data_IF_636243008643
#
_entry.id   IF_636243008643
#
_cell.length_a   1.000
_cell.length_b   1.000
_cell.length_c   1.000
_cell.angle_alpha   90.00
_cell.angle_beta   90.00
_cell.angle_gamma   90.00
#
_symmetry.space_group_name_H-M   'P 1'
#
loop_
_entity.id
_entity.type
_entity.pdbx_description
1 polymer ?
#
# COMPACT_ATOMS: atom_id res chain seq x y z
N UNK A 1 -1.95 -24.98 -9.76
CA UNK A 1 -2.63 -23.62 -9.72
C UNK A 1 -4.08 -23.84 -9.83
N UNK A 2 -4.63 -23.66 -8.61
CA UNK A 2 -6.39 -23.95 -9.23
C UNK A 2 -6.37 -22.52 -9.50
N UNK A 3 -6.82 -22.57 -10.23
CA UNK A 3 -7.47 -21.53 -11.75
C UNK A 3 -8.57 -21.05 -11.15
N UNK A 4 -8.88 -20.17 -10.43
CA UNK A 4 -9.81 -19.74 -10.06
C UNK A 4 -10.67 -18.85 -11.37
N UNK A 5 -11.91 -18.64 -11.66
CA UNK A 5 -12.27 -18.12 -12.65
C UNK A 5 -12.33 -16.91 -12.29
N UNK A 6 -12.19 -15.51 -13.12
CA UNK A 6 -12.13 -14.59 -12.95
C UNK A 6 -13.47 -14.01 -12.01
N UNK A 7 -14.55 -14.42 -12.50
CA UNK A 7 -15.65 -14.15 -11.42
C UNK A 7 -15.70 -14.78 -9.98
N UNK A 8 -14.96 -16.30 -9.68
CA UNK A 8 -15.03 -16.13 -8.68
C UNK A 8 -14.11 -16.06 -7.81
N UNK A 9 -12.73 -15.15 -8.39
CA UNK A 9 -11.75 -14.63 -7.68
C UNK A 9 -12.43 -12.83 -7.57
N UNK A 10 -13.29 -12.27 -8.12
CA UNK A 10 -13.82 -11.51 -7.63
C UNK A 10 -14.96 -11.38 -6.62
N UNK A 11 -15.54 -12.10 -6.56
CA UNK A 11 -16.59 -12.54 -5.41
C UNK A 11 -15.84 -12.91 -4.04
N UNK A 12 -14.63 -13.74 -4.22
CA UNK A 12 -13.74 -14.11 -2.95
C UNK A 12 -13.30 -12.91 -2.25
N UNK A 13 -12.31 -11.40 -3.51
CA UNK A 13 -12.04 -10.24 -2.83
C UNK A 13 -13.14 -9.52 -2.50
N UNK A 14 -14.39 -9.61 -2.74
CA UNK A 14 -15.58 -9.03 -2.17
C UNK A 14 -15.86 -9.20 -0.94
N UNK A 15 -16.33 -10.28 -0.49
CA UNK A 15 -16.11 -11.24 0.64
C UNK A 15 -14.91 -10.90 1.60
N UNK A 16 -14.44 -10.59 1.01
CA UNK A 16 -12.86 -10.16 2.15
C UNK A 16 -12.76 -8.87 2.13
N UNK A 17 -13.49 -7.89 1.44
CA UNK A 17 -13.08 -6.19 1.76
C UNK A 17 -13.21 -5.71 3.18
N UNK A 18 -14.00 -6.56 4.23
CA UNK A 18 -14.07 -5.77 5.29
C UNK A 18 -12.66 -6.21 6.29
N UNK A 19 -11.55 -6.94 5.47
CA UNK A 19 -10.56 -7.07 6.36
C UNK A 19 -9.30 -6.15 6.18
N UNK A 20 -9.43 -4.93 4.84
CA UNK A 20 -8.95 -3.85 5.16
C UNK A 20 -9.15 -2.71 6.09
N UNK A 21 -10.58 -2.94 6.16
CA UNK A 21 -11.13 -1.88 7.20
C UNK A 21 -10.68 -2.36 8.74
N UNK A 22 -10.97 -3.62 9.22
CA UNK A 22 -9.90 -4.29 10.32
C UNK A 22 -8.47 -3.75 10.68
N UNK A 23 -7.61 -4.07 9.42
CA UNK A 23 -6.50 -3.91 9.62
C UNK A 23 -6.39 -2.65 10.06
N UNK A 24 -6.87 -1.62 8.89
CA UNK A 24 -6.58 0.03 9.43
C UNK A 24 -7.00 0.07 10.41
N UNK A 25 -8.21 0.08 11.08
CA UNK A 25 -9.05 0.38 12.54
C UNK A 25 -7.54 -0.03 13.18
N UNK A 26 -7.70 -1.33 13.54
CA UNK A 26 -5.88 -1.73 14.34
C UNK A 26 -4.87 -0.98 14.24
N UNK A 27 -4.48 -0.32 13.45
CA UNK A 27 -3.24 0.25 12.85
C UNK A 27 -3.68 1.86 12.61
N UNK A 28 -4.75 2.31 13.18
CA UNK A 28 -4.87 3.95 13.05
C UNK A 28 -3.93 4.69 13.04
N UNK A 29 -4.02 4.53 14.66
CA UNK A 29 -2.66 5.63 15.20
C UNK A 29 -0.92 5.18 14.70
N UNK A 30 -1.22 4.59 13.98
CA UNK A 30 0.20 4.28 13.12
C UNK A 30 0.22 5.11 11.83
N UNK A 31 -1.17 4.80 11.09
CA UNK A 31 -1.09 5.59 9.75
C UNK A 31 -1.00 7.17 10.26
N UNK A 32 -1.86 7.76 11.37
CA UNK A 32 -1.63 8.87 11.42
C UNK A 32 -0.55 9.34 11.93
N UNK A 33 0.58 8.51 12.49
CA UNK A 33 1.60 8.86 13.08
C UNK A 33 2.55 9.04 12.32
N UNK A 34 2.21 8.79 10.45
CA UNK A 34 3.34 8.12 9.86
C UNK A 34 2.68 8.86 8.90
N UNK A 35 1.77 10.21 8.94
CA UNK A 35 0.98 11.14 7.91
C UNK A 35 0.68 10.66 6.94
N UNK A 36 0.05 9.15 6.14
CA UNK A 36 -0.58 8.76 5.27
C UNK A 36 -1.34 8.92 5.00
N UNK A 37 -2.21 9.36 3.96
CA UNK A 37 -3.57 9.62 3.72
C UNK A 37 -3.83 8.38 3.76
N UNK A 38 -5.34 8.55 4.15
CA UNK A 38 -5.91 7.05 4.71
C UNK A 38 -6.97 6.84 3.16
N UNK A 39 -7.14 6.88 2.28
CA UNK A 39 -7.00 7.06 0.50
C UNK A 39 -6.42 6.02 0.38
N UNK A 40 -5.04 6.11 0.53
CA UNK A 40 -3.64 5.47 -0.38
C UNK A 40 -3.41 4.29 0.05
N UNK A 41 -3.63 4.22 1.80
CA UNK A 41 -4.03 3.05 2.55
C UNK A 41 -4.70 2.46 1.90
N UNK A 42 -5.90 2.38 2.05
CA UNK A 42 -6.85 1.62 1.35
C UNK A 42 -6.61 1.13 0.34
N UNK A 43 -6.29 1.84 -0.57
CA UNK A 43 -6.33 1.80 -2.05
C UNK A 43 -4.79 0.68 -2.04
N UNK A 44 -3.92 0.66 -1.77
CA UNK A 44 -2.58 -0.24 -1.46
C UNK A 44 -2.93 -1.67 -0.70
N UNK A 45 -3.47 -1.55 0.43
CA UNK A 45 -4.18 -2.59 0.95
C UNK A 45 -5.18 -3.48 0.28
N UNK A 46 -6.10 -2.40 -0.83
CA UNK A 46 -7.04 -3.64 -1.77
C UNK A 46 -6.47 -3.84 -3.10
N UNK A 47 -5.23 -3.51 -3.93
CA UNK A 47 -4.69 -4.33 -4.48
C UNK A 47 -4.01 -5.48 -4.06
N UNK A 48 -3.14 -5.10 -2.40
CA UNK A 48 -2.68 -6.32 -2.13
C UNK A 48 -3.67 -7.18 -1.72
N UNK A 49 -4.90 -7.17 -1.40
CA UNK A 49 -6.08 -7.77 -1.05
C UNK A 49 -6.14 -9.25 -2.73
N UNK A 50 -6.32 -8.35 -3.42
CA UNK A 50 -6.93 -9.12 -4.57
C UNK A 50 -5.68 -10.03 -5.28
N UNK A 51 -4.21 -9.42 -5.30
CA UNK A 51 -2.93 -10.55 -5.26
C UNK A 51 -2.58 -11.36 -4.23
N UNK A 52 -3.65 -11.13 -3.10
CA UNK A 52 -3.56 -12.72 -2.08
C UNK A 52 -4.33 -13.51 -2.45
N UNK A 53 -5.66 -13.21 -2.80
CA UNK A 53 -6.67 -13.87 -3.28
C UNK A 53 -5.92 -14.88 -4.55
N UNK A 54 -5.51 -14.12 -5.75
CA UNK A 54 -4.80 -14.87 -6.64
C UNK A 54 -3.40 -15.89 -6.50
N UNK A 55 -2.82 -15.20 -5.22
CA UNK A 55 -1.62 -15.99 -4.96
C UNK A 55 -1.45 -17.28 -4.17
N UNK A 56 -2.76 -17.05 -3.05
CA UNK A 56 -2.72 -18.00 -2.01
C UNK A 56 -3.06 -19.39 -2.97
N UNK A 57 -2.55 -20.44 -2.33
CA UNK A 57 -1.98 -21.91 -1.86
C UNK A 57 -2.81 -22.64 -1.39
N UNK A 58 -3.86 -23.18 -0.89
CA UNK A 58 -4.33 -23.65 0.32
C UNK A 58 -3.46 -25.40 0.18
N UNK A 59 -2.68 -25.87 -0.93
CA UNK A 59 -1.70 -26.44 -0.62
C UNK A 59 -0.29 -26.98 -0.12
N UNK A 60 -0.48 -25.30 0.75
CA UNK A 60 0.70 -24.81 1.01
C UNK A 60 1.42 -25.69 2.28
N UNK A 61 2.27 -26.28 2.41
CA UNK A 61 2.66 -27.06 3.21
C UNK A 61 2.48 -26.34 5.10
N UNK A 62 2.75 -25.01 4.94
CA UNK A 62 2.68 -24.03 6.17
C UNK A 62 1.03 -23.99 6.64
N UNK A 63 0.36 -24.39 5.91
CA UNK A 63 -1.54 -24.45 6.37
C UNK A 63 -2.09 -23.62 6.82
N UNK A 64 -2.12 -22.22 6.21
CA UNK A 64 -2.41 -20.70 6.62
C UNK A 64 -4.30 -21.11 6.20
N UNK A 65 -4.90 -20.65 6.68
CA UNK A 65 -6.11 -20.51 5.98
C UNK A 65 -6.11 -19.01 4.79
N UNK A 66 -7.17 -18.73 3.63
CA UNK A 66 -6.86 -17.57 3.14
C UNK A 66 -7.17 -16.47 3.87
N UNK A 67 -8.29 -16.89 4.39
CA UNK A 67 -8.12 -15.24 5.73
C UNK A 67 -6.89 -15.12 6.49
N UNK A 68 -6.38 -15.98 6.89
CA UNK A 68 -4.96 -15.69 7.62
C UNK A 68 -3.59 -15.43 6.76
N UNK A 69 -4.07 -15.88 5.09
CA UNK A 69 -2.97 -15.71 4.42
C UNK A 69 -3.26 -13.78 3.97
N UNK A 70 -4.21 -13.48 3.95
CA UNK A 70 -4.74 -12.06 3.70
C UNK A 70 -4.49 -10.93 4.70
N UNK A 71 -5.17 -11.14 5.55
CA UNK A 71 -4.22 -10.44 6.91
C UNK A 71 -3.08 -10.46 6.78
N UNK A 72 -2.22 -11.57 7.10
CA UNK A 72 -0.49 -11.51 6.89
C UNK A 72 -0.55 -10.71 5.89
N UNK A 73 -0.73 -10.26 4.89
CA UNK A 73 -0.23 -9.92 3.08
C UNK A 73 -0.63 -8.59 3.34
N UNK A 74 -1.84 -8.28 4.05
CA UNK A 74 -2.21 -7.06 4.33
C UNK A 74 -1.41 -6.21 5.27
N UNK A 75 -1.10 -6.64 6.57
CA UNK A 75 -0.49 -6.06 7.42
C UNK A 75 1.14 -5.75 6.92
N UNK A 76 1.54 -7.04 6.12
CA UNK A 76 2.74 -6.64 5.25
C UNK A 76 2.60 -5.32 4.57
N UNK A 77 1.44 -5.18 3.14
CA UNK A 77 1.60 -4.00 2.89
C UNK A 77 1.25 -3.15 3.69
N UNK A 78 0.65 -2.92 4.59
CA UNK A 78 0.48 -1.63 5.12
C UNK A 78 1.78 -1.00 5.62
N UNK A 79 3.08 -1.89 6.49
CA UNK A 79 4.24 -1.66 6.74
C UNK A 79 5.18 -1.19 5.47
N UNK A 80 4.29 -0.84 4.32
CA UNK A 80 5.33 -0.35 3.17
C UNK A 80 4.63 0.57 2.37
N UNK A 81 3.52 1.06 3.09
CA UNK A 81 2.82 2.11 2.68
C UNK A 81 3.35 3.59 2.57
N UNK A 82 4.42 3.59 3.80
CA UNK A 82 5.30 4.68 4.08
C UNK A 82 6.61 4.75 3.24
N UNK A 83 6.69 3.78 2.44
CA UNK A 83 8.23 3.84 1.66
C UNK A 83 8.12 4.44 0.75
N UNK A 84 9.21 5.37 0.35
CA UNK A 84 9.32 6.37 -0.71
C UNK A 84 9.06 5.90 -1.96
N UNK A 85 8.99 4.25 -2.41
CA UNK A 85 8.20 3.74 -3.51
C UNK A 85 7.00 3.92 -3.42
N UNK A 86 6.30 3.58 -2.31
CA UNK A 86 4.93 3.68 -1.91
C UNK A 86 3.83 5.28 -2.15
N UNK A 87 4.53 6.17 -1.37
CA UNK A 87 4.52 7.54 -1.59
C UNK A 87 4.60 8.36 -2.74
N UNK A 88 5.63 8.03 -3.55
CA UNK A 88 6.31 9.10 -4.34
C UNK A 88 6.29 8.09 -6.02
N UNK A 89 5.71 6.87 -5.82
CA UNK A 89 6.07 5.82 -7.18
C UNK A 89 7.61 6.04 -7.81
N UNK A 90 8.43 6.06 -7.15
CA UNK A 90 9.70 5.91 -7.19
C UNK A 90 10.15 4.95 -7.44
N UNK A 91 10.65 4.10 -8.31
CA UNK A 91 10.97 2.74 -8.62
C UNK A 91 12.36 2.50 -8.46
N UNK A 92 12.63 1.61 -7.35
CA UNK A 92 13.92 0.75 -6.58
C UNK A 92 14.70 2.25 -5.78
N UNK A 93 13.86 3.04 -5.53
CA UNK A 93 14.76 3.83 -4.32
C UNK A 93 14.09 3.03 -3.01
N UNK A 94 15.53 4.02 -2.15
CA UNK A 94 15.86 3.27 -0.67
C UNK A 94 14.12 3.36 0.01
N UNK A 95 13.91 2.61 0.82
CA UNK A 95 13.07 2.89 1.61
C UNK A 95 12.74 4.45 2.21
N UNK A 96 13.52 4.56 2.62
CA UNK A 96 13.14 6.07 3.48
C UNK A 96 14.61 7.12 2.53
N UNK A 97 13.42 8.29 2.12
CA UNK A 97 14.37 9.56 1.13
C UNK A 97 13.45 9.87 1.78
N UNK A 98 13.77 10.90 2.82
CA UNK A 98 13.37 12.30 3.73
C UNK A 98 14.02 13.55 2.82
N UNK A 99 13.20 14.22 2.67
CA UNK A 99 12.64 15.31 1.59
C UNK A 99 13.32 15.54 0.44
N UNK A 100 13.16 14.25 -0.51
CA UNK A 100 13.07 13.79 -1.79
C UNK A 100 12.39 14.47 -2.70
N UNK A 101 10.82 14.85 -2.31
CA UNK A 101 10.08 15.16 -2.56
C UNK A 101 9.21 16.94 -2.14
N UNK A 102 9.15 17.82 -2.83
CA UNK A 102 9.36 19.20 -2.26
C UNK A 102 7.56 19.53 -3.03
N UNK A 103 6.38 19.59 -2.76
CA UNK A 103 5.53 20.95 -3.02
C UNK A 103 6.38 21.77 -3.95
N UNK A 104 5.82 22.06 -5.12
CA UNK A 104 5.65 23.60 -5.59
C UNK A 104 5.27 24.98 -4.74
N UNK A 105 4.34 24.72 -3.88
CA UNK A 105 3.89 26.15 -3.35
C UNK A 105 5.36 25.77 -1.94
N UNK A 106 5.37 25.07 -1.62
CA UNK A 106 6.89 25.06 -0.47
C UNK A 106 7.87 25.43 -1.41
N UNK A 107 8.15 24.88 -2.26
CA UNK A 107 9.67 25.88 -2.79
C UNK A 107 9.26 27.25 -3.39
N UNK A 108 8.06 27.52 -3.79
CA UNK A 108 7.79 29.06 -4.02
C UNK A 108 8.42 29.86 -3.04
N UNK A 109 7.37 29.54 -1.91
CA UNK A 109 7.68 30.02 -0.33
C UNK A 109 9.23 30.27 0.42
N UNK A 110 10.35 29.23 -0.28
CA UNK A 110 11.26 28.57 0.69
C UNK A 110 12.55 29.81 -0.62
N UNK A 111 12.08 29.83 -2.10
CA UNK A 111 13.04 30.44 -2.91
C UNK A 111 12.24 31.03 -4.16
N UNK A 112 11.65 32.47 -4.23
CA UNK A 112 10.94 33.07 -5.25
C UNK A 112 11.99 32.81 -6.63
N UNK A 113 12.96 32.21 -7.09
CA UNK A 113 13.57 32.18 -8.09
C UNK A 113 13.75 30.84 -8.25
N UNK A 114 13.07 29.93 -7.54
CA UNK A 114 13.22 28.14 -7.79
C UNK A 114 13.53 27.68 -8.93
N UNK A 115 12.62 28.39 -9.98
CA UNK A 115 12.54 28.07 -11.40
C UNK A 115 13.53 27.92 -11.81
N UNK A 116 14.66 29.27 -11.66
CA UNK A 116 16.11 29.57 -12.25
C UNK A 116 17.16 28.64 -11.93
N UNK A 117 17.24 27.88 -10.48
CA UNK A 117 17.56 26.75 -9.97
C UNK A 117 18.03 25.69 -10.57
N UNK A 118 16.50 25.40 -10.94
CA UNK A 118 16.56 24.07 -11.48
C UNK A 118 16.49 23.61 -13.06
N UNK A 119 16.63 25.22 -13.97
CA UNK A 119 16.73 24.96 -15.07
C UNK A 119 18.04 24.67 -15.90
N UNK A 120 18.87 23.94 -15.50
CA UNK A 120 20.33 23.59 -15.68
C UNK A 120 20.24 22.56 -17.00
#
# INVERSE_FOLDING_TARGET
>A
MSNLSIKQRNTLVEEHLWCIDSVIWQNYSLIQAARLELDDVYQSLAIRLIRAVELYNPDNKAGKTLKNYIFMSLRYALRTCGGSQAQYGFREAPYFLPNAVVSMEALEESDPYWEMRIAA
#
